data_IF_567659797075
#
_entry.id   IF_567659797075
#
_cell.length_a   1.000
_cell.length_b   1.000
_cell.length_c   1.000
_cell.angle_alpha   90.00
_cell.angle_beta   90.00
_cell.angle_gamma   90.00
#
_symmetry.space_group_name_H-M   'P 1'
#
loop_
_entity.id
_entity.type
_entity.pdbx_description
1 polymer ?
#
# COMPACT_ATOMS: atom_id res chain seq x y z
N UNK A 1 10.76 -1.17 8.23
CA UNK A 1 10.14 -0.46 9.06
C UNK A 1 8.16 0.56 8.90
N UNK A 2 7.60 0.07 9.50
CA UNK A 2 6.52 0.94 9.00
C UNK A 2 5.81 1.74 9.90
N UNK A 3 6.94 3.11 9.64
CA UNK A 3 6.62 4.58 10.07
C UNK A 3 6.20 4.55 8.37
N UNK A 4 4.94 6.27 8.63
CA UNK A 4 4.95 7.25 8.02
C UNK A 4 5.62 8.04 8.24
N UNK A 5 5.36 9.40 7.11
CA UNK A 5 6.52 10.05 7.20
C UNK A 5 6.96 10.44 5.90
N UNK A 6 7.59 11.71 5.91
CA UNK A 6 8.12 12.65 4.59
C UNK A 6 9.29 12.31 4.64
N UNK A 7 9.31 11.71 3.20
CA UNK A 7 10.94 11.14 2.40
C UNK A 7 11.59 10.43 3.54
N UNK A 8 12.41 10.66 3.59
CA UNK A 8 13.65 9.78 4.42
C UNK A 8 12.86 9.49 6.20
N UNK A 9 12.24 10.14 6.41
CA UNK A 9 11.66 9.59 7.71
C UNK A 9 10.61 8.86 7.84
N UNK A 10 10.23 7.76 6.45
CA UNK A 10 8.99 7.26 6.37
C UNK A 10 10.22 6.14 6.37
N UNK A 11 9.43 4.57 6.67
CA UNK A 11 9.59 3.34 6.47
C UNK A 11 9.57 2.85 5.60
N UNK A 12 10.00 1.38 4.84
CA UNK A 12 9.42 0.75 4.19
C UNK A 12 9.77 -0.92 4.96
N UNK A 13 8.45 -1.59 4.51
CA UNK A 13 8.63 -3.16 5.20
C UNK A 13 8.67 -4.48 4.07
N UNK A 14 9.54 -4.03 3.21
CA UNK A 14 9.84 -5.36 2.19
C UNK A 14 9.09 -4.47 1.05
N UNK A 15 8.78 -3.42 0.51
CA UNK A 15 7.76 -2.93 -0.88
C UNK A 15 8.01 -3.80 -2.13
N UNK A 16 6.43 -4.23 -2.22
CA UNK A 16 6.32 -5.17 -3.89
C UNK A 16 4.90 -4.26 -4.43
N UNK A 17 5.61 -4.70 -5.91
CA UNK A 17 3.88 -4.18 -6.42
C UNK A 17 3.71 -2.61 -7.00
N UNK A 18 4.68 -1.67 -7.08
CA UNK A 18 4.64 -0.79 -7.44
C UNK A 18 3.80 -0.35 -8.50
N UNK A 19 2.46 0.61 -8.38
CA UNK A 19 2.09 1.47 -9.37
C UNK A 19 2.41 2.68 -8.95
N UNK A 20 1.81 3.75 -9.83
CA UNK A 20 1.92 4.86 -10.23
C UNK A 20 0.60 5.41 -10.24
N UNK A 21 -0.51 6.09 -9.61
CA UNK A 21 -1.92 7.11 -10.53
C UNK A 21 -1.17 8.23 -11.10
N UNK A 22 -1.67 8.84 -12.37
CA UNK A 22 -2.01 10.48 -12.66
C UNK A 22 -1.86 11.33 -12.02
N UNK A 23 -2.72 11.20 -10.80
CA UNK A 23 -2.78 12.75 -9.41
C UNK A 23 -1.33 12.13 -8.85
N UNK A 24 -0.17 12.11 -9.47
CA UNK A 24 1.58 12.20 -8.72
C UNK A 24 0.91 11.41 -7.49
N UNK A 25 0.59 10.25 -7.44
CA UNK A 25 0.55 9.06 -6.25
C UNK A 25 1.54 7.67 -6.72
N UNK A 26 2.02 7.52 -5.64
CA UNK A 26 2.86 6.03 -5.89
C UNK A 26 1.73 5.43 -4.71
N UNK A 27 1.54 3.70 -5.43
CA UNK A 27 0.91 2.92 -4.42
C UNK A 27 1.63 1.19 -4.68
N UNK A 28 1.93 0.85 -3.30
CA UNK A 28 2.85 -0.75 -3.29
C UNK A 28 2.51 -1.35 -1.76
N UNK A 29 2.87 -2.24 -1.82
CA UNK A 29 2.15 -3.09 -0.31
C UNK A 29 3.80 -3.30 0.03
N UNK A 30 3.40 -3.58 1.00
CA UNK A 30 4.50 -4.20 2.18
C UNK A 30 4.09 -5.49 2.56
N UNK A 31 5.04 -5.87 1.92
CA UNK A 31 4.64 -7.58 1.79
C UNK A 31 4.78 -7.64 3.19
N UNK A 32 5.60 -7.46 4.17
CA UNK A 32 6.22 -8.43 5.48
C UNK A 32 4.87 -7.90 6.56
N UNK A 33 3.62 -6.92 6.09
CA UNK A 33 3.00 -6.63 6.79
C UNK A 33 1.32 -6.90 5.82
N UNK A 34 1.24 -7.32 4.69
CA UNK A 34 0.26 -7.05 3.88
C UNK A 34 -0.64 -5.86 3.55
N UNK A 35 0.13 -4.28 3.60
CA UNK A 35 -0.24 -3.31 4.46
C UNK A 35 -0.03 -2.26 2.88
N UNK A 36 -1.29 -2.08 1.92
CA UNK A 36 -1.26 -0.99 0.98
C UNK A 36 -0.55 0.45 1.94
N UNK A 37 -0.02 0.83 1.11
CA UNK A 37 0.73 2.24 1.30
C UNK A 37 0.97 2.97 0.07
N UNK A 38 0.67 4.13 0.24
CA UNK A 38 0.93 5.14 -0.63
C UNK A 38 1.94 6.27 -0.47
N UNK A 39 2.64 7.01 -1.32
CA UNK A 39 3.42 8.09 -1.66
C UNK A 39 2.71 9.35 -2.62
N UNK A 40 2.55 10.40 -1.88
CA UNK A 40 1.90 11.24 -2.73
C UNK A 40 3.61 11.95 -3.10
N UNK A 41 3.93 12.32 -4.51
CA UNK A 41 4.82 12.58 -5.16
C UNK A 41 5.59 14.50 -4.34
N UNK A 42 4.07 14.80 -4.64
CA UNK A 42 4.43 16.32 -4.45
C UNK A 42 4.65 16.76 -3.18
N UNK A 43 4.24 16.13 -1.95
CA UNK A 43 4.72 16.49 -0.38
C UNK A 43 5.60 15.64 0.03
N UNK A 44 5.68 14.24 -1.15
CA UNK A 44 7.06 13.54 -0.05
C UNK A 44 6.16 12.55 0.69
N UNK A 45 5.23 12.96 1.05
CA UNK A 45 4.55 12.08 2.50
C UNK A 45 3.97 10.79 1.64
N UNK A 46 4.82 9.77 2.96
CA UNK A 46 4.72 8.30 2.46
C UNK A 46 3.11 7.61 3.98
N UNK A 47 2.36 7.49 3.64
CA UNK A 47 1.48 6.55 4.43
C UNK A 47 0.63 5.41 4.21
N UNK A 48 -0.35 4.91 4.73
CA UNK A 48 -1.36 4.08 4.75
C UNK A 48 -2.64 4.40 4.48
N UNK A 49 -3.42 4.47 3.34
CA UNK A 49 -4.14 4.78 2.38
C UNK A 49 -5.69 4.03 3.33
N UNK A 50 -5.55 3.05 3.71
CA UNK A 50 -6.68 2.41 4.31
C UNK A 50 -6.77 2.52 5.57
N UNK A 51 -6.07 3.08 6.42
CA UNK A 51 -6.11 3.29 7.50
C UNK A 51 -5.75 4.91 7.80
N UNK A 52 -6.28 5.39 9.27
CA UNK A 52 -5.23 6.24 9.94
C UNK A 52 -4.10 6.81 9.83
N UNK A 53 -3.54 5.97 10.47
CA UNK A 53 -1.92 5.46 10.41
C UNK A 53 -1.69 3.89 9.81
N UNK A 54 0.04 4.12 9.55
CA UNK A 54 0.27 3.12 9.31
C UNK A 54 0.74 1.99 10.61
N UNK A 55 0.49 2.60 12.07
CA UNK A 55 0.82 1.61 13.13
C UNK A 55 -0.67 0.76 12.97
N UNK A 56 -1.60 1.42 13.18
CA UNK A 56 -3.08 0.60 12.77
C UNK A 56 -3.01 0.12 11.77
N UNK A 57 -2.68 0.27 10.44
CA UNK A 57 -2.64 -0.84 9.38
C UNK A 57 -1.87 -2.05 10.14
N UNK A 58 -0.92 -1.92 10.81
CA UNK A 58 -0.17 -3.03 11.17
C UNK A 58 -0.63 -3.95 11.96
N UNK A 59 -1.66 -3.34 12.92
CA UNK A 59 -2.18 -3.73 14.20
C UNK A 59 -3.53 -4.61 13.42
N UNK A 60 -3.64 -4.48 12.28
CA UNK A 60 -5.11 -4.57 11.60
C UNK A 60 -5.47 -6.38 11.21
N UNK A 61 -5.63 -6.89 11.74
CA UNK A 61 -6.13 -8.29 10.80
C UNK A 61 -6.85 -8.13 9.79
N UNK A 62 -7.31 -7.11 9.06
CA UNK A 62 -7.38 -6.52 7.53
C UNK A 62 -6.82 -6.69 6.54
N UNK A 63 -5.16 -6.63 7.22
CA UNK A 63 -4.28 -6.74 6.15
C UNK A 63 -4.51 -7.84 5.05
N UNK A 64 -4.02 -7.52 3.66
CA UNK A 64 -4.33 -8.40 2.87
C UNK A 64 -3.96 -10.08 2.91
N UNK A 65 -3.37 -10.49 3.73
CA UNK A 65 -2.52 -11.66 4.11
C UNK A 65 -1.91 -12.42 3.12
N UNK A 66 -0.81 -13.30 3.57
CA UNK A 66 -0.03 -13.47 2.70
C UNK A 66 1.56 -12.57 2.76
N UNK A 67 2.18 -12.99 1.85
CA UNK A 67 3.47 -12.37 1.56
C UNK A 67 3.73 -12.37 -0.04
N UNK A 68 2.97 -12.94 -0.65
CA UNK A 68 3.07 -12.79 -2.25
C UNK A 68 1.49 -11.84 -2.92
N UNK A 69 2.00 -10.63 -3.77
CA UNK A 69 1.00 -9.98 -4.00
C UNK A 69 1.51 -8.97 -5.51
N UNK A 70 0.35 -8.88 -6.19
CA UNK A 70 0.24 -8.25 -7.07
C UNK A 70 -0.34 -6.84 -7.41
N UNK A 71 -0.14 -6.09 -7.84
CA UNK A 71 -0.77 -4.84 -7.62
C UNK A 71 -1.32 -3.72 -9.35
N UNK A 72 -2.03 -3.70 -9.81
CA UNK A 72 -2.78 -3.29 -11.19
C UNK A 72 -3.79 -1.71 -10.70
N UNK A 73 -3.34 -0.45 -11.06
CA UNK A 73 -4.03 0.40 -11.05
C UNK A 73 -5.34 0.29 -12.68
N UNK A 74 -6.75 0.35 -12.21
CA UNK A 74 -7.58 0.82 -12.85
C UNK A 74 -7.89 2.22 -13.81
N UNK A 75 -8.62 2.38 -14.80
CA UNK A 75 -8.68 3.49 -15.34
C UNK A 75 -9.66 4.75 -14.51
N UNK A 76 -10.29 4.12 -13.51
CA UNK A 76 -11.21 4.42 -12.36
C UNK A 76 -10.26 5.21 -11.41
N UNK A 77 -9.25 5.06 -11.03
CA UNK A 77 -8.00 5.45 -10.20
C UNK A 77 -8.23 3.72 -9.09
N UNK A 78 -9.36 2.85 -9.17
CA UNK A 78 -9.15 2.02 -8.66
C UNK A 78 -8.48 0.94 -8.34
N UNK A 79 -7.81 0.80 -7.21
CA UNK A 79 -6.96 -0.21 -6.77
C UNK A 79 -7.05 -2.10 -6.99
N UNK A 80 -6.26 -2.33 -7.96
CA UNK A 80 -6.48 -4.02 -7.19
C UNK A 80 -5.91 -4.95 -7.04
N UNK A 81 -5.70 -5.37 -5.65
CA UNK A 81 -4.30 -5.95 -5.07
C UNK A 81 -5.03 -7.55 -5.07
N UNK A 82 -3.90 -8.34 -5.78
CA UNK A 82 -4.35 -9.72 -5.60
C UNK A 82 -2.79 -10.46 -4.45
N UNK A 83 -3.85 -10.98 -3.74
CA UNK A 83 -2.72 -11.63 -2.62
C UNK A 83 -3.05 -13.43 -2.89
N UNK A 84 -1.66 -13.33 -3.28
CA UNK A 84 -1.26 -14.92 -3.89
C UNK A 84 -1.68 -16.25 -3.36
N UNK A 85 -0.74 -15.80 -1.84
CA UNK A 85 -0.80 -16.76 -0.95
C UNK A 85 -2.62 -16.82 0.05
N UNK A 86 -3.58 -15.81 -0.41
CA UNK A 86 -4.82 -15.57 0.16
C UNK A 86 -5.71 -16.42 -0.82
N UNK A 87 -4.98 -16.57 -2.12
CA UNK A 87 -5.90 -16.54 -3.31
C UNK A 87 -7.12 -15.69 -3.64
N UNK A 88 -6.74 -14.39 -3.13
CA UNK A 88 -7.69 -13.63 -3.01
C UNK A 88 -7.73 -12.22 -4.20
N UNK A 89 -8.77 -11.55 -5.04
CA UNK A 89 -8.34 -10.38 -4.92
C UNK A 89 -9.11 -9.44 -4.80
N UNK A 90 -8.64 -8.22 -4.20
CA UNK A 90 -9.42 -7.63 -3.78
C UNK A 90 -9.31 -5.85 -4.59
N UNK A 91 -10.74 -5.08 -4.20
CA UNK A 91 -10.54 -4.04 -4.96
C UNK A 91 -10.77 -2.85 -3.84
N UNK A 92 -9.49 -1.77 -4.22
CA UNK A 92 -9.68 -0.80 -3.37
C UNK A 92 -9.75 0.44 -3.77
N UNK A 93 -10.62 1.04 -3.28
CA UNK A 93 -10.82 2.70 -3.74
C UNK A 93 -9.91 3.77 -2.58
N UNK A 94 -9.09 3.81 -2.81
CA UNK A 94 -8.31 4.42 -1.72
C UNK A 94 -8.41 5.95 -1.17
#
# INVERSE_FOLDING_TARGET
GTVQGVGAAAGLAAPVGLVSSDDDQLFWIDSAGGILRRMNLVSGLSDCPMFADCATAVASPSAFGGASFALALGDSGALYVLAGDAETLFRVDP
#
